data_IF_527920827717
#
_entry.id   IF_527920827717
#
_cell.length_a   1.000
_cell.length_b   1.000
_cell.length_c   1.000
_cell.angle_alpha   90.00
_cell.angle_beta   90.00
_cell.angle_gamma   90.00
#
_symmetry.space_group_name_H-M   'P 1'
#
loop_
_entity.id
_entity.type
_entity.pdbx_description
1 polymer ?
#
# COMPACT_ATOMS: atom_id res chain seq x y z
N UNK A 1 -3.84 -16.23 2.04
CA UNK A 1 -4.31 -17.20 3.03
C UNK A 1 -3.24 -17.47 4.19
N UNK A 2 -2.04 -17.63 4.22
CA UNK A 2 -1.24 -17.65 4.97
C UNK A 2 -1.37 -17.26 6.59
N UNK A 3 -1.79 -15.76 6.08
CA UNK A 3 -2.08 -15.19 7.48
C UNK A 3 -3.57 -15.41 8.17
N UNK A 4 -4.09 -16.27 7.64
CA UNK A 4 -5.60 -16.80 8.59
C UNK A 4 -5.24 -18.01 8.81
N UNK A 5 -4.50 -18.87 8.72
CA UNK A 5 -3.87 -20.15 9.12
C UNK A 5 -3.18 -19.80 10.56
N UNK A 6 -2.39 -18.29 10.19
CA UNK A 6 -1.93 -18.13 11.80
C UNK A 6 -2.64 -17.36 12.66
N UNK A 7 -4.22 -16.96 12.60
CA UNK A 7 -5.05 -16.62 13.26
C UNK A 7 -5.69 -15.24 13.35
N UNK A 8 -4.69 -14.87 12.25
CA UNK A 8 -4.86 -12.98 11.63
C UNK A 8 -6.41 -13.73 10.35
N UNK A 9 -6.46 -12.43 9.94
CA UNK A 9 -7.64 -12.42 8.59
C UNK A 9 -7.98 -11.45 7.49
N UNK A 10 -8.95 -11.12 7.03
CA UNK A 10 -8.98 -10.42 6.43
C UNK A 10 -10.70 -9.94 6.09
N UNK A 11 -11.36 -9.08 6.20
CA UNK A 11 -12.65 -8.61 5.94
C UNK A 11 -13.95 -9.49 4.86
N UNK A 12 -14.48 -10.64 5.69
CA UNK A 12 -15.49 -11.59 4.97
C UNK A 12 -17.04 -10.38 4.68
N UNK A 13 -17.39 -10.90 3.01
CA UNK A 13 -18.73 -10.33 2.48
C UNK A 13 -19.62 -10.92 3.39
N UNK A 14 -19.54 -12.00 4.33
CA UNK A 14 -20.90 -12.45 4.95
C UNK A 14 -20.99 -11.05 5.95
N UNK A 15 -20.13 -10.87 6.57
CA UNK A 15 -20.23 -10.23 7.83
C UNK A 15 -19.99 -8.67 7.58
N UNK A 16 -20.37 -7.90 6.60
CA UNK A 16 -20.16 -6.68 6.17
C UNK A 16 -20.63 -6.83 4.84
N UNK A 17 -21.73 -5.85 4.90
CA UNK A 17 -22.45 -5.77 3.72
C UNK A 17 -21.95 -4.40 2.88
N UNK A 18 -22.47 -4.84 1.60
CA UNK A 18 -22.01 -3.80 0.40
C UNK A 18 -20.34 -3.26 0.61
N UNK A 19 -20.11 -4.12 0.46
CA UNK A 19 -18.53 -3.81 0.60
C UNK A 19 -18.25 -5.58 -0.71
N UNK A 20 -17.11 -4.95 -1.33
CA UNK A 20 -15.87 -5.75 -2.36
C UNK A 20 -14.69 -5.65 -2.28
N UNK A 21 -14.60 -7.21 -1.93
CA UNK A 21 -13.06 -7.01 -1.25
C UNK A 21 -12.28 -7.51 -2.29
N UNK A 22 -11.08 -6.93 -2.32
CA UNK A 22 -9.89 -7.26 -3.72
C UNK A 22 -8.44 -7.28 -3.17
N UNK A 23 -7.94 -8.29 -3.17
CA UNK A 23 -6.35 -8.10 -3.27
C UNK A 23 -5.99 -7.46 -4.06
N UNK A 24 -4.67 -6.72 -3.88
CA UNK A 24 -3.93 -5.85 -4.51
C UNK A 24 -2.75 -6.76 -5.35
N UNK A 25 -2.09 -7.84 -4.17
CA UNK A 25 -1.03 -8.43 -4.51
C UNK A 25 0.16 -8.12 -4.55
N UNK A 26 0.38 -6.98 -3.53
CA UNK A 26 1.62 -6.33 -3.48
C UNK A 26 2.10 -7.49 -2.27
N UNK A 27 3.80 -7.82 -2.81
CA UNK A 27 4.62 -9.22 -2.01
C UNK A 27 4.72 -8.30 -0.57
N UNK A 28 5.42 -8.94 0.30
CA UNK A 28 5.58 -9.03 1.75
C UNK A 28 7.22 -8.14 1.46
N UNK A 29 7.76 -7.84 2.93
CA UNK A 29 8.91 -6.95 2.69
C UNK A 29 10.44 -8.06 2.66
N UNK A 30 10.08 -8.77 3.01
CA UNK A 30 11.11 -9.88 2.42
C UNK A 30 11.14 -10.38 0.81
N UNK A 31 10.47 -10.01 0.26
CA UNK A 31 10.38 -10.30 -1.05
C UNK A 31 10.83 -9.05 -1.96
N UNK A 32 10.34 -7.94 -1.27
CA UNK A 32 10.51 -6.25 -2.25
C UNK A 32 12.32 -6.38 -1.61
N UNK A 33 12.89 -6.77 -0.82
CA UNK A 33 14.18 -6.81 0.21
C UNK A 33 14.99 -7.72 -1.73
N UNK A 34 14.38 -8.30 -1.43
CA UNK A 34 15.33 -9.20 -2.25
C UNK A 34 14.75 -9.04 -4.03
N UNK A 35 14.17 -8.53 -3.81
CA UNK A 35 13.84 -8.08 -5.28
C UNK A 35 14.56 -6.18 -5.59
N UNK A 36 15.25 -5.90 -4.25
CA UNK A 36 15.74 -4.32 -4.37
C UNK A 36 17.08 -5.09 -4.48
N UNK A 37 17.40 -6.20 -3.74
CA UNK A 37 19.29 -6.75 -3.99
C UNK A 37 19.66 -7.07 -5.58
N UNK A 38 18.64 -7.84 -6.15
CA UNK A 38 18.70 -8.18 -7.43
C UNK A 38 18.73 -7.50 -8.54
N UNK A 39 17.97 -5.84 -8.04
CA UNK A 39 18.01 -5.33 -9.16
C UNK A 39 19.40 -4.38 -8.94
N UNK A 40 19.47 -4.51 -7.60
CA UNK A 40 21.13 -3.51 -7.24
C UNK A 40 22.48 -4.40 -7.93
N UNK A 41 22.04 -5.39 -8.14
CA UNK A 41 23.33 -6.58 -8.63
C UNK A 41 22.82 -6.61 -10.16
N UNK A 42 21.84 -6.37 -11.09
CA UNK A 42 21.88 -5.99 -12.03
C UNK A 42 21.01 -4.92 -12.85
N UNK A 43 22.02 -4.25 -13.28
CA UNK A 43 21.90 -2.63 -13.79
C UNK A 43 20.46 -2.83 -14.26
N UNK A 44 18.95 -1.72 -13.90
CA UNK A 44 18.37 -1.20 -14.57
C UNK A 44 17.89 -1.55 -15.85
N UNK A 45 16.63 -1.79 -15.79
CA UNK A 45 15.32 -1.64 -16.22
C UNK A 45 14.20 -2.13 -16.27
N UNK A 46 13.10 -1.23 -15.54
CA UNK A 46 11.94 -1.27 -16.34
C UNK A 46 10.72 -0.68 -15.21
N UNK A 47 10.16 0.31 -15.68
CA UNK A 47 8.80 1.11 -15.25
C UNK A 47 8.11 0.33 -15.20
N UNK A 48 7.39 0.21 -13.86
CA UNK A 48 6.52 -0.49 -13.31
C UNK A 48 5.39 0.58 -13.30
N UNK A 49 4.12 0.29 -15.10
CA UNK A 49 2.98 0.70 -15.33
C UNK A 49 2.17 0.46 -14.31
N UNK A 50 1.72 1.55 -13.28
CA UNK A 50 0.42 1.30 -12.39
C UNK A 50 -0.50 1.59 -13.31
N UNK A 51 -1.56 0.81 -14.00
CA UNK A 51 -2.92 1.37 -14.70
C UNK A 51 -3.66 0.42 -13.82
N UNK A 52 -4.67 1.37 -12.67
CA UNK A 52 -5.95 0.83 -12.46
C UNK A 52 -6.19 2.20 -11.72
N UNK A 53 -7.45 2.34 -11.43
CA UNK A 53 -8.22 3.29 -10.36
C UNK A 53 -8.48 4.47 -10.50
N UNK A 54 -9.40 4.87 -11.39
CA UNK A 54 -10.49 6.48 -10.97
C UNK A 54 -11.21 6.54 -12.10
N UNK A 55 -12.86 5.53 -11.28
CA UNK A 55 -13.91 5.95 -12.18
C UNK A 55 -14.80 5.78 -10.95
N UNK A 56 -15.31 5.18 -9.93
CA UNK A 56 -16.04 4.91 -9.46
C UNK A 56 -16.30 5.51 -7.88
N UNK A 57 -17.07 6.36 -7.48
CA UNK A 57 -17.31 7.24 -6.30
C UNK A 57 -17.59 6.72 -5.24
N UNK A 58 -16.61 5.83 -4.60
CA UNK A 58 -16.46 4.81 -3.85
C UNK A 58 -15.56 4.99 -2.59
N UNK A 59 -15.53 4.64 -1.17
CA UNK A 59 -14.61 5.04 -0.24
C UNK A 59 -14.00 3.66 -0.67
N UNK A 60 -12.76 3.90 -0.08
CA UNK A 60 -11.20 2.62 0.26
C UNK A 60 -11.15 2.24 1.29
N UNK A 61 -11.01 1.24 2.00
CA UNK A 61 -10.07 0.97 3.23
C UNK A 61 -9.13 0.19 2.36
N UNK A 62 -7.95 0.68 3.11
CA UNK A 62 -6.58 -0.15 2.57
C UNK A 62 -6.28 -0.64 3.81
N UNK A 63 -5.95 -2.16 3.67
CA UNK A 63 -4.56 -2.67 5.06
C UNK A 63 -4.22 -3.23 4.31
N UNK A 64 -2.51 -3.49 5.46
CA UNK A 64 -2.27 -5.05 4.64
C UNK A 64 -2.12 -5.88 6.34
N UNK A 65 -0.41 -6.62 6.73
CA UNK A 65 -0.39 -7.63 7.59
C UNK A 65 -0.45 -6.94 8.68
N UNK A 66 0.51 -5.66 8.48
CA UNK A 66 0.79 -5.09 10.12
C UNK A 66 0.32 -3.41 9.66
N UNK A 67 -0.09 -2.84 8.51
CA UNK A 67 -0.51 -1.51 8.51
C UNK A 67 0.34 -0.66 8.61
N UNK A 68 1.90 -0.88 8.16
CA UNK A 68 2.53 0.17 8.52
C UNK A 68 3.28 -0.28 6.94
N UNK A 69 3.27 -0.83 6.38
CA UNK A 69 4.09 -1.23 5.03
C UNK A 69 3.76 -0.82 3.93
N UNK A 70 3.01 -2.04 3.32
CA UNK A 70 2.23 -2.07 1.90
C UNK A 70 1.04 -0.66 2.12
N UNK A 71 0.66 -0.78 3.41
CA UNK A 71 -0.80 0.14 3.55
C UNK A 71 -0.06 1.48 3.04
N UNK A 72 1.05 2.23 4.07
CA UNK A 72 1.82 3.62 3.94
C UNK A 72 2.29 3.79 2.18
N UNK A 73 2.65 2.83 1.54
CA UNK A 73 3.20 3.11 0.19
C UNK A 73 1.97 2.98 -0.80
N UNK A 74 0.75 2.47 -0.74
CA UNK A 74 -0.73 2.87 -1.65
C UNK A 74 -1.31 3.74 -1.24
N UNK A 75 -1.39 3.84 0.20
CA UNK A 75 -1.95 5.42 0.56
C UNK A 75 -1.69 6.71 0.35
N UNK A 76 0.13 6.50 0.13
CA UNK A 76 1.09 7.81 -0.37
C UNK A 76 1.07 8.19 -1.63
N UNK A 77 0.90 7.38 -2.79
CA UNK A 77 1.16 7.41 -3.91
C UNK A 77 -0.97 7.34 -4.63
N UNK A 78 -1.40 7.32 -3.78
CA UNK A 78 -3.23 7.78 -3.81
C UNK A 78 -3.22 8.91 -3.36
N UNK A 79 -2.73 9.67 -2.73
CA UNK A 79 -2.57 11.08 -1.90
C UNK A 79 -2.24 11.77 -3.37
N UNK A 80 -0.53 11.30 -3.53
CA UNK A 80 -0.03 12.12 -4.43
C UNK A 80 -1.12 12.57 -5.94
N UNK A 81 -1.88 11.31 -5.92
CA UNK A 81 -3.03 11.23 -7.60
C UNK A 81 -3.85 12.17 -7.74
N UNK A 82 -4.56 12.02 -6.02
CA UNK A 82 -6.16 12.25 -5.82
C UNK A 82 -5.77 13.76 -6.05
N UNK A 83 -4.77 14.57 -4.91
CA UNK A 83 -4.96 15.56 -4.64
C UNK A 83 -3.70 16.30 -4.95
N UNK A 84 -3.73 17.42 -5.63
CA UNK A 84 -2.47 18.54 -6.34
C UNK A 84 -1.95 18.86 -4.82
N UNK A 85 -1.84 19.10 -4.07
CA UNK A 85 -1.75 19.75 -2.66
C UNK A 85 -0.41 19.27 -2.27
N UNK A 86 -0.42 17.47 -2.37
CA UNK A 86 0.68 16.59 -1.87
C UNK A 86 1.53 16.70 -3.53
N UNK A 87 1.57 17.57 -4.23
CA UNK A 87 2.65 17.12 -5.39
C UNK A 87 3.89 18.39 -5.02
N UNK A 88 3.23 19.80 -4.14
CA UNK A 88 4.40 20.46 -3.61
C UNK A 88 5.28 19.88 -2.46
N UNK A 89 6.02 20.32 -2.13
CA UNK A 89 7.28 20.04 -0.87
C UNK A 89 6.58 20.14 0.01
N UNK A 90 6.05 21.16 0.46
CA UNK A 90 4.83 21.37 1.72
C UNK A 90 4.28 19.67 1.80
N UNK A 91 3.16 19.68 0.88
CA UNK A 91 2.52 18.82 0.60
C UNK A 91 2.88 17.37 0.79
N UNK A 92 4.47 17.52 -0.34
CA UNK A 92 5.06 15.85 0.33
C UNK A 92 5.45 16.02 1.58
N UNK A 93 6.06 16.50 2.03
CA UNK A 93 6.09 16.60 3.42
C UNK A 93 5.07 16.26 4.79
N UNK A 94 3.68 16.67 4.51
CA UNK A 94 3.08 16.39 4.99
C UNK A 94 2.58 14.66 5.00
N UNK A 95 2.45 14.65 3.11
CA UNK A 95 2.10 13.12 3.26
C UNK A 95 3.10 11.88 3.76
N UNK A 96 4.56 12.18 3.52
CA UNK A 96 5.24 11.36 4.23
C UNK A 96 4.94 11.19 6.13
N UNK A 97 5.09 12.20 6.67
CA UNK A 97 4.35 12.56 8.29
C UNK A 97 3.46 11.98 8.94
N UNK A 98 2.37 11.86 7.86
CA UNK A 98 1.53 11.69 7.97
C UNK A 98 1.00 10.46 7.76
N UNK A 99 1.54 9.65 6.96
CA UNK A 99 1.56 8.17 6.30
C UNK A 99 2.13 7.20 6.76
N UNK A 100 3.29 7.41 7.31
CA UNK A 100 4.37 6.73 7.48
C UNK A 100 4.86 7.08 9.03
N UNK A 101 4.17 6.23 9.69
CA UNK A 101 4.02 6.48 11.30
C UNK A 101 5.56 5.82 11.77
N UNK A 102 6.35 6.83 12.38
CA UNK A 102 7.40 6.49 13.16
C UNK A 102 7.12 5.02 14.02
N UNK A 103 8.17 4.42 13.77
CA UNK A 103 8.47 2.99 14.26
C UNK A 103 8.24 3.25 16.15
N UNK A 104 6.54 2.62 15.99
CA UNK A 104 6.41 2.15 17.41
C UNK A 104 7.80 1.65 18.14
N UNK A 105 8.55 1.94 18.90
CA UNK A 105 9.98 1.64 19.48
C UNK A 105 9.19 0.59 20.79
N UNK A 106 9.90 -0.45 20.88
CA UNK A 106 9.25 -1.74 21.88
C UNK A 106 9.04 -1.50 23.33
#
# INVERSE_FOLDING_TARGET
MANRAAGKGYENEDNYSNIKFQFIGIENIHVMRNSLQKMLEEKACSNPRISAVSEEGASVLVHCSDGWDRTAQVCSVASLLLDPYYRTVKGFMVSLVTTFPKEAEP
#
